data_IF_053037234346
#
_entry.id   IF_053037234346
#
_cell.length_a   1.000
_cell.length_b   1.000
_cell.length_c   1.000
_cell.angle_alpha   90.00
_cell.angle_beta   90.00
_cell.angle_gamma   90.00
#
_symmetry.space_group_name_H-M   'P 1'
#
loop_
_entity.id
_entity.type
_entity.pdbx_description
1 polymer ?
#
# COMPACT_ATOMS: atom_id res chain seq x y z
N UNK A 1 6.69 -37.96 6.21
CA UNK A 1 6.47 -36.90 4.69
C UNK A 1 5.84 -36.42 4.66
N UNK A 2 4.20 -36.99 5.08
CA UNK A 2 2.98 -36.28 4.94
C UNK A 2 2.73 -35.26 5.75
N UNK A 3 3.42 -35.52 6.73
CA UNK A 3 3.38 -34.37 8.34
C UNK A 3 3.97 -32.73 7.79
N UNK A 4 5.58 -33.30 7.27
CA UNK A 4 5.89 -31.57 6.91
C UNK A 4 5.81 -31.17 5.75
N UNK A 5 5.15 -31.73 4.74
CA UNK A 5 4.32 -31.05 3.66
C UNK A 5 3.14 -30.53 4.15
N UNK A 6 2.30 -30.90 5.26
CA UNK A 6 0.98 -30.32 5.62
C UNK A 6 1.49 -28.72 6.46
N UNK A 7 2.83 -29.19 7.38
CA UNK A 7 3.14 -28.23 7.91
C UNK A 7 3.53 -27.20 7.30
N UNK A 8 4.29 -27.44 5.83
CA UNK A 8 4.48 -26.20 5.13
C UNK A 8 3.75 -25.50 4.42
N UNK A 9 2.64 -26.14 3.91
CA UNK A 9 1.76 -25.69 3.18
C UNK A 9 0.60 -24.83 4.29
N UNK A 10 0.29 -25.00 5.66
CA UNK A 10 0.01 -24.07 6.55
C UNK A 10 0.79 -22.66 6.63
N UNK A 11 2.02 -23.28 7.00
CA UNK A 11 2.73 -21.82 7.25
C UNK A 11 2.76 -20.83 5.76
N UNK A 12 2.57 -21.69 4.54
CA UNK A 12 2.41 -20.44 3.68
C UNK A 12 1.17 -20.27 3.50
N UNK A 13 0.29 -20.41 3.58
CA UNK A 13 -1.08 -19.89 3.98
C UNK A 13 -1.29 -19.27 4.93
N UNK A 14 -0.74 -19.23 6.48
CA UNK A 14 -0.88 -18.44 6.94
C UNK A 14 0.18 -17.11 6.74
N UNK A 15 1.58 -16.83 6.14
CA UNK A 15 1.95 -15.66 5.27
C UNK A 15 1.05 -15.36 4.32
N UNK A 16 0.82 -15.75 3.37
CA UNK A 16 -0.53 -15.22 2.30
C UNK A 16 -1.08 -14.66 3.22
N UNK A 17 -1.84 -14.66 4.21
CA UNK A 17 -3.04 -14.07 5.17
C UNK A 17 -2.52 -12.77 6.11
N UNK A 18 -1.10 -13.02 6.25
CA UNK A 18 -0.78 -12.17 6.98
C UNK A 18 -0.44 -10.87 6.01
N UNK A 19 0.04 -11.12 4.89
CA UNK A 19 0.24 -10.43 3.53
C UNK A 19 -1.11 -9.70 3.40
N UNK A 20 -2.44 -10.07 3.36
CA UNK A 20 -3.55 -9.73 2.94
C UNK A 20 -4.32 -8.86 4.64
N UNK A 21 -3.81 -9.40 5.29
CA UNK A 21 -4.26 -8.02 6.75
C UNK A 21 -3.18 -7.45 6.37
N UNK A 22 -1.72 -7.25 6.26
CA UNK A 22 -1.21 -5.93 6.08
C UNK A 22 -1.72 -4.96 5.17
N UNK A 23 -1.92 -5.74 4.18
CA UNK A 23 -2.34 -4.68 2.76
C UNK A 23 -3.94 -4.06 3.24
N UNK A 24 -4.58 -4.75 3.53
CA UNK A 24 -5.76 -4.12 4.27
C UNK A 24 -5.63 -2.97 5.25
N UNK A 25 -4.79 -3.27 6.18
CA UNK A 25 -4.06 -2.23 6.73
C UNK A 25 -3.48 -0.83 6.22
N UNK A 26 -3.08 -1.51 5.39
CA UNK A 26 -2.39 0.08 4.57
C UNK A 26 -3.79 0.93 3.93
N UNK A 27 -4.35 0.41 3.22
CA UNK A 27 -5.94 1.24 2.86
C UNK A 27 -6.26 1.39 3.45
N UNK A 28 -7.09 1.25 4.84
CA UNK A 28 -7.63 1.75 6.16
C UNK A 28 -6.58 2.63 6.52
N UNK A 29 -5.33 2.57 6.79
CA UNK A 29 -4.25 3.55 7.28
C UNK A 29 -4.44 4.76 6.88
N UNK A 30 -4.08 4.75 5.49
CA UNK A 30 -4.34 5.79 4.58
C UNK A 30 -5.67 6.58 4.82
N UNK A 31 -6.96 5.93 4.44
CA UNK A 31 -7.87 6.29 4.17
C UNK A 31 -8.50 7.32 5.31
N UNK A 32 -8.10 7.04 7.01
CA UNK A 32 -8.11 7.33 8.13
C UNK A 32 -7.47 7.76 8.65
N UNK A 33 -6.18 7.81 7.76
CA UNK A 33 -5.33 9.17 8.44
C UNK A 33 -4.26 8.37 9.65
N UNK A 34 -4.57 7.21 9.63
CA UNK A 34 -3.38 6.86 10.78
C UNK A 34 -2.40 6.57 10.93
N UNK A 35 -1.36 7.29 10.66
CA UNK A 35 0.37 7.66 10.15
C UNK A 35 1.29 7.11 11.36
N UNK A 36 0.87 6.49 12.53
CA UNK A 36 1.32 5.96 13.48
C UNK A 36 1.18 3.98 13.11
N UNK A 37 0.51 3.75 12.96
CA UNK A 37 -0.01 2.56 12.51
C UNK A 37 0.54 2.75 10.89
N UNK A 38 0.09 3.24 9.67
CA UNK A 38 0.99 3.56 8.94
C UNK A 38 2.08 3.06 8.83
N UNK A 39 3.01 4.08 9.53
CA UNK A 39 4.46 3.77 9.61
C UNK A 39 5.01 2.09 10.25
N UNK A 40 4.40 1.67 10.87
CA UNK A 40 4.66 0.11 10.99
C UNK A 40 4.67 -0.99 10.01
N UNK A 41 4.01 -0.88 8.91
CA UNK A 41 3.52 -1.54 8.29
C UNK A 41 5.21 -1.54 6.63
N UNK A 42 5.94 -1.01 7.25
CA UNK A 42 7.09 -0.49 6.04
C UNK A 42 8.39 -0.70 7.12
N UNK A 43 9.43 -1.33 6.30
CA UNK A 43 10.54 -1.22 6.94
C UNK A 43 11.10 -0.16 6.40
N UNK A 44 12.13 -0.03 7.02
CA UNK A 44 13.13 0.96 7.43
C UNK A 44 13.82 1.39 6.06
N UNK A 45 14.37 0.44 5.76
CA UNK A 45 14.75 0.41 3.88
C UNK A 45 14.18 0.07 2.58
N UNK A 46 12.56 0.96 3.05
CA UNK A 46 11.56 1.23 2.09
C UNK A 46 11.92 1.72 0.70
N UNK A 47 12.07 1.10 -0.67
CA UNK A 47 12.10 1.10 -1.55
C UNK A 47 10.32 1.38 -1.65
N UNK A 48 10.33 2.59 -2.94
CA UNK A 48 9.09 3.76 -3.33
C UNK A 48 9.49 3.76 -4.56
N UNK A 49 8.34 2.94 -5.81
CA UNK A 49 8.40 3.94 -6.83
C UNK A 49 6.65 4.29 -7.32
N UNK A 50 6.56 5.49 -7.18
CA UNK A 50 4.86 5.81 -7.56
C UNK A 50 5.32 7.16 -8.55
N UNK A 51 6.23 6.75 -9.49
CA UNK A 51 7.08 7.86 -10.43
C UNK A 51 5.79 8.45 -11.11
N UNK A 52 4.40 8.01 -11.18
CA UNK A 52 2.84 8.92 -11.84
C UNK A 52 2.37 9.56 -10.95
N UNK A 53 2.68 10.03 -9.52
CA UNK A 53 1.85 10.39 -8.21
C UNK A 53 2.32 11.91 -8.45
N UNK A 54 4.36 11.62 -8.32
CA UNK A 54 4.93 12.88 -7.87
C UNK A 54 6.55 12.67 -7.83
N UNK A 55 7.00 13.10 -7.21
CA UNK A 55 8.93 13.30 -6.82
C UNK A 55 8.80 11.85 -6.02
N UNK A 56 9.55 10.98 -6.83
CA UNK A 56 9.92 9.70 -5.93
C UNK A 56 10.58 10.10 -4.48
N UNK A 57 9.75 9.45 -3.19
CA UNK A 57 10.73 9.39 -2.30
C UNK A 57 11.54 8.96 -1.74
N UNK A 58 12.71 9.19 -1.16
CA UNK A 58 14.31 8.66 -0.49
C UNK A 58 13.96 7.76 0.48
N UNK A 59 13.15 6.77 0.84
CA UNK A 59 12.95 5.94 1.91
C UNK A 59 11.79 6.12 2.72
N UNK A 60 11.97 5.63 3.49
CA UNK A 60 10.25 5.78 5.05
C UNK A 60 9.72 7.10 4.97
N UNK A 61 10.83 7.69 5.75
CA UNK A 61 10.88 9.17 6.32
C UNK A 61 9.92 9.76 5.28
N UNK A 62 10.73 10.15 3.59
CA UNK A 62 9.99 10.93 3.26
C UNK A 62 8.84 10.69 2.72
N UNK A 63 8.54 9.10 2.07
CA UNK A 63 6.98 8.42 1.59
C UNK A 63 6.22 9.26 2.71
N UNK A 64 6.43 8.63 3.66
CA UNK A 64 5.34 9.13 5.30
C UNK A 64 5.06 10.52 5.28
N UNK A 65 6.18 11.13 5.68
CA UNK A 65 5.82 13.01 4.90
C UNK A 65 4.99 13.11 3.93
N UNK A 66 5.69 12.66 2.41
CA UNK A 66 4.88 12.94 1.62
C UNK A 66 3.46 12.49 1.48
N UNK A 67 2.79 10.97 2.05
CA UNK A 67 1.43 10.86 1.80
C UNK A 67 0.79 11.51 3.20
N UNK A 68 1.12 12.09 4.01
CA UNK A 68 0.74 12.30 5.46
C UNK A 68 -0.10 13.89 4.88
N UNK A 69 1.27 14.43 4.23
CA UNK A 69 0.95 16.33 3.80
C UNK A 69 0.12 15.89 2.15
N UNK A 70 -0.14 14.63 1.57
CA UNK A 70 -0.89 14.58 1.00
C UNK A 70 -2.09 14.22 0.89
N UNK A 71 -2.26 13.57 1.93
CA UNK A 71 -4.12 13.36 2.38
C UNK A 71 -4.27 14.30 3.56
N UNK A 72 -3.63 15.16 4.31
CA UNK A 72 -3.82 16.07 5.29
C UNK A 72 -5.30 16.65 5.47
N UNK A 73 -6.55 16.47 4.21
CA UNK A 73 -7.40 16.98 3.66
C UNK A 73 -7.90 16.39 2.44
N UNK A 74 -9.66 16.52 3.04
CA UNK A 74 -9.76 16.09 1.69
C UNK A 74 -10.65 14.41 1.76
N UNK A 75 -11.01 13.70 1.46
CA UNK A 75 -11.47 12.16 1.38
C UNK A 75 -10.50 11.61 0.22
N UNK A 76 -10.24 10.27 0.59
CA UNK A 76 -9.87 9.36 0.08
C UNK A 76 -10.49 8.06 0.33
N UNK A 77 -10.52 7.07 -0.56
CA UNK A 77 -10.99 5.57 -0.83
C UNK A 77 -9.93 4.68 -1.53
N UNK A 78 -9.08 3.55 -0.96
CA UNK A 78 -8.45 3.06 -1.95
C UNK A 78 -8.79 1.32 -1.17
N UNK A 79 -9.06 0.71 -2.61
CA UNK A 79 -9.32 -0.30 -2.37
C UNK A 79 -8.32 -1.72 -3.47
N UNK A 80 -7.87 -2.18 -2.58
CA UNK A 80 -7.79 -3.31 -3.53
C UNK A 80 -8.22 -4.65 -4.04
N UNK A 81 -7.96 -5.38 -4.89
CA UNK A 81 -8.41 -6.30 -5.21
C UNK A 81 -8.25 -7.82 -4.77
N UNK A 82 -8.50 -9.08 -5.43
CA UNK A 82 -7.84 -10.41 -5.29
C UNK A 82 -6.56 -10.39 -5.93
N UNK A 83 -5.60 -9.89 -4.47
CA UNK A 83 -4.34 -10.42 -4.78
C UNK A 83 -3.66 -11.83 -5.81
N UNK A 84 -2.34 -11.11 -6.65
CA UNK A 84 -1.33 -12.54 -6.82
C UNK A 84 -0.69 -12.54 -5.84
N UNK A 85 -0.19 -13.48 -5.42
CA UNK A 85 0.64 -13.18 -3.77
C UNK A 85 1.29 -15.03 -3.94
N UNK A 86 3.47 -14.09 -4.23
CA UNK A 86 4.06 -15.53 -4.05
C UNK A 86 5.10 -15.53 -2.96
N UNK A 87 4.85 -16.53 -2.38
CA UNK A 87 5.57 -16.58 -1.29
C UNK A 87 7.21 -17.50 -1.46
N UNK A 88 8.18 -16.49 -1.75
CA UNK A 88 9.36 -17.21 -2.35
C UNK A 88 10.02 -18.22 -1.43
N UNK A 89 10.25 -18.06 -0.18
CA UNK A 89 10.72 -18.68 0.87
C UNK A 89 10.19 -18.14 2.07
N UNK A 90 10.77 -18.42 3.72
CA UNK A 90 10.37 -17.90 4.89
C UNK A 90 9.84 -16.69 5.52
N UNK A 91 10.99 -15.78 4.15
CA UNK A 91 11.02 -14.67 4.74
C UNK A 91 10.66 -13.86 3.70
N UNK A 92 10.37 -14.18 2.51
CA UNK A 92 10.21 -12.95 1.61
C UNK A 92 8.97 -13.78 0.65
N UNK A 93 8.13 -12.34 0.30
CA UNK A 93 7.28 -12.83 -0.47
C UNK A 93 7.03 -11.35 -1.66
N UNK A 94 6.47 -11.75 -2.81
CA UNK A 94 6.19 -10.49 -3.63
C UNK A 94 4.13 -11.04 -4.32
N UNK A 95 4.06 -9.79 -4.35
CA UNK A 95 2.45 -9.26 -4.55
C UNK A 95 2.04 -8.54 -5.74
N UNK A 96 1.38 -8.79 -6.74
CA UNK A 96 0.58 -7.83 -7.46
C UNK A 96 -0.76 -7.53 -6.87
N UNK A 97 -1.06 -6.42 -6.54
CA UNK A 97 -2.64 -6.16 -5.79
C UNK A 97 -3.04 -4.68 -7.17
N UNK A 98 -4.47 -6.07 -8.09
CA UNK A 98 -5.33 -4.07 -8.86
C UNK A 98 -6.31 -3.42 -7.57
N UNK A 99 -5.91 -2.46 -7.38
CA UNK A 99 -6.60 -1.02 -6.87
C UNK A 99 -7.22 0.01 -7.93
N UNK A 100 -8.14 0.32 -7.10
CA UNK A 100 -8.82 1.21 -7.48
C UNK A 100 -8.72 2.57 -5.97
N UNK A 101 -8.18 3.72 -6.68
CA UNK A 101 -8.53 4.74 -5.67
C UNK A 101 -9.47 5.86 -6.32
N UNK A 102 -9.69 6.54 -5.04
CA UNK A 102 -10.81 7.93 -5.58
C UNK A 102 -10.00 8.93 -4.32
N UNK A 103 -9.35 9.77 -4.96
CA UNK A 103 -8.88 11.22 -3.63
C UNK A 103 -9.56 12.38 -4.37
N UNK A 104 -10.21 12.92 -3.32
CA UNK A 104 -11.11 14.19 -3.48
C UNK A 104 -10.25 15.19 -2.63
N UNK A 105 -9.70 15.95 -2.81
CA UNK A 105 -8.83 17.34 -2.39
C UNK A 105 -9.84 18.42 -2.90
N UNK A 106 -9.77 19.48 -1.29
CA UNK A 106 -10.06 20.62 -1.53
C UNK A 106 -9.87 21.44 -2.53
N UNK A 107 -10.28 22.19 -3.26
CA UNK A 107 -10.33 23.17 -3.80
C UNK A 107 -8.82 23.84 -4.16
N UNK A 108 -8.51 24.68 -2.70
CA UNK A 108 -7.73 25.21 -2.47
C UNK A 108 -6.01 24.53 -1.89
N UNK A 109 -6.40 23.24 -1.99
CA UNK A 109 -4.87 22.50 -1.65
C UNK A 109 -3.68 22.48 -2.82
N UNK A 110 -4.19 22.62 -3.80
CA UNK A 110 -3.00 21.87 -4.73
C UNK A 110 -3.03 21.32 -5.20
N UNK A 111 -3.89 20.07 -5.04
CA UNK A 111 -3.92 19.03 -5.41
C UNK A 111 -4.95 18.47 -6.23
N UNK A 112 -5.25 17.55 -7.35
CA UNK A 112 -6.19 17.66 -8.24
C UNK A 112 -6.96 16.51 -7.52
N UNK A 113 -8.02 16.33 -7.74
CA UNK A 113 -8.99 15.13 -7.38
C UNK A 113 -9.23 14.36 -8.58
N UNK A 114 -9.08 13.13 -8.22
CA UNK A 114 -8.88 11.89 -9.16
C UNK A 114 -9.46 10.68 -8.82
N UNK A 115 -10.14 9.66 -9.86
CA UNK A 115 -10.22 8.32 -9.55
C UNK A 115 -8.63 7.49 -10.49
N UNK A 116 -8.72 6.65 -9.90
CA UNK A 116 -7.65 5.36 -10.31
C UNK A 116 -7.52 4.45 -10.50
N UNK A 117 -7.05 3.60 -11.66
CA UNK A 117 -7.07 2.07 -11.35
C UNK A 117 -5.72 2.13 -12.17
N UNK A 118 -5.10 0.69 -11.55
CA UNK A 118 -3.82 0.19 -11.58
C UNK A 118 -3.48 -0.91 -10.86
N UNK A 119 -2.32 -1.07 -10.47
CA UNK A 119 -1.41 -2.09 -10.05
C UNK A 119 -0.70 -1.62 -8.91
N UNK A 120 -0.58 -1.94 -7.77
CA UNK A 120 0.63 -2.14 -6.58
C UNK A 120 1.40 -3.35 -7.47
N UNK A 121 2.30 -3.48 -6.99
CA UNK A 121 3.69 -4.29 -7.36
C UNK A 121 4.67 -4.02 -5.94
N UNK A 122 4.30 -5.96 -5.28
CA UNK A 122 5.01 -5.21 -3.85
C UNK A 122 6.37 -6.45 -3.34
N UNK A 123 7.01 -5.85 -2.70
CA UNK A 123 7.90 -6.98 -2.19
C UNK A 123 7.84 -6.80 -0.59
N UNK A 124 7.52 -7.92 0.16
CA UNK A 124 7.57 -8.08 1.70
C UNK A 124 8.72 -8.89 2.24
N UNK A 125 8.78 -8.30 3.52
CA UNK A 125 9.96 -9.07 4.45
C UNK A 125 9.40 -9.24 5.12
N UNK A 126 9.51 -10.49 6.10
CA UNK A 126 9.04 -10.79 7.64
C UNK A 126 10.29 -10.41 8.22
N UNK A 127 9.71 -9.99 9.17
CA UNK A 127 11.04 -9.16 10.20
C UNK A 127 11.90 -10.39 11.20
N UNK A 128 12.81 -9.56 12.14
CA UNK A 128 13.19 -10.13 13.55
C UNK A 128 11.99 -10.87 14.48
N UNK A 129 10.94 -9.54 14.58
CA UNK A 129 9.65 -9.75 15.39
C UNK A 129 9.06 -10.74 14.80
N UNK A 130 8.89 -11.51 13.86
CA UNK A 130 8.06 -12.11 13.29
C UNK A 130 7.11 -11.48 11.96
N UNK A 131 6.74 -10.20 12.16
CA UNK A 131 5.89 -9.55 11.32
C UNK A 131 6.31 -8.93 9.74
N UNK A 132 4.95 -9.27 8.91
CA UNK A 132 5.24 -9.11 7.28
C UNK A 132 5.57 -7.25 7.34
N UNK A 133 6.27 -6.94 6.46
CA UNK A 133 6.52 -5.38 6.44
C UNK A 133 6.81 -5.25 4.68
N UNK A 134 6.20 -4.30 3.89
CA UNK A 134 6.06 -3.86 2.71
C UNK A 134 7.96 -3.58 2.70
N UNK A 135 8.99 -3.87 1.99
CA UNK A 135 10.11 -3.17 1.88
C UNK A 135 10.28 -2.54 0.45
N UNK A 136 9.25 -2.98 -0.69
CA UNK A 136 9.45 -2.21 -1.25
C UNK A 136 7.71 -2.23 -1.64
N UNK A 137 7.61 -0.77 -2.75
CA UNK A 137 6.11 -0.73 -3.54
C UNK A 137 6.06 -0.02 -4.73
N UNK A 138 5.59 0.06 -5.80
CA UNK A 138 5.67 0.41 -7.04
C UNK A 138 3.89 0.11 -7.48
N UNK A 139 3.48 1.39 -7.38
CA UNK A 139 2.37 1.46 -8.54
C UNK A 139 2.78 2.01 -9.88
N UNK A 140 1.61 1.68 -10.75
CA UNK A 140 1.77 1.41 -11.78
C UNK A 140 -0.04 1.81 -12.56
N UNK A 141 -0.27 2.69 -13.01
CA UNK A 141 -1.71 3.33 -13.42
C UNK A 141 -1.80 2.47 -14.70
N UNK A 142 -3.42 1.87 -15.05
CA UNK A 142 -3.88 1.55 -16.08
C UNK A 142 -4.40 3.04 -16.88
N UNK A 143 -5.26 3.75 -16.17
CA UNK A 143 -6.21 4.80 -15.82
C UNK A 143 -6.00 5.99 -15.05
N UNK A 144 -6.19 6.99 -15.21
CA UNK A 144 -6.72 8.00 -14.19
C UNK A 144 -7.27 9.07 -14.90
N UNK A 145 -8.46 9.47 -14.03
CA UNK A 145 -9.84 10.25 -14.29
C UNK A 145 -9.71 11.63 -13.30
N UNK A 146 -9.14 12.91 -13.79
CA UNK A 146 -9.46 13.89 -13.24
C UNK A 146 -10.79 14.04 -12.75
N UNK A 147 -11.48 14.27 -11.32
CA UNK A 147 -12.12 14.93 -11.47
C UNK A 147 -12.35 16.39 -10.60
N UNK A 148 -14.39 16.83 -11.53
CA UNK A 148 -14.19 18.10 -11.47
C UNK A 148 -13.88 19.04 -9.62
N UNK A 149 -13.40 20.32 -9.37
CA UNK A 149 -13.21 20.61 -8.27
C UNK A 149 -14.33 20.75 -7.02
N UNK A 150 -14.41 20.46 -6.37
CA UNK A 150 -15.66 20.69 -5.08
C UNK A 150 -15.10 21.70 -4.11
N UNK A 151 -16.12 22.51 -3.80
CA UNK A 151 -15.78 23.66 -2.74
C UNK A 151 -16.26 23.58 -1.52
N UNK A 152 -16.98 22.35 -1.71
CA UNK A 152 -17.94 21.76 -0.07
C UNK A 152 -17.14 20.57 0.44
N UNK A 153 -15.81 20.58 -0.06
CA UNK A 153 -15.35 19.57 0.94
C UNK A 153 -13.85 20.41 2.15
N UNK A 154 -13.99 20.11 3.17
CA UNK A 154 -12.84 20.25 3.80
C UNK A 154 -11.16 19.59 4.17
#
# INVERSE_FOLDING_TARGET
MIDNDLTQTVRRLAAIEDIRQLKARYFRCVDLRLWDEFAELFTDDLEVDFAESTSLPKGKQEFLASVANHFRSGYSVHHGHIPEIEIIDDDTATAIWPMYDRVESPADSGYVSHEGWGHYTERYRRCADGQWRICRSRLTRIRREVLPKRTDIA
#
